data_IF_418525587520
#
_entry.id   IF_418525587520
#
_cell.length_a   1.000
_cell.length_b   1.000
_cell.length_c   1.000
_cell.angle_alpha   90.00
_cell.angle_beta   90.00
_cell.angle_gamma   90.00
#
_symmetry.space_group_name_H-M   'P 1'
#
loop_
_entity.id
_entity.type
_entity.pdbx_description
1 polymer ?
#
# COMPACT_ATOMS: atom_id res chain seq x y z
N UNK A 1 13.04 4.03 14.29
CA UNK A 1 14.12 3.31 14.50
C UNK A 1 15.06 3.09 13.58
N UNK A 2 16.32 3.38 14.01
CA UNK A 2 17.34 3.75 12.85
C UNK A 2 17.82 2.66 11.36
N UNK A 3 18.03 3.67 10.80
CA UNK A 3 18.19 2.95 9.31
C UNK A 3 19.49 1.72 9.81
N UNK A 4 19.16 0.86 8.70
CA UNK A 4 19.37 -0.75 9.13
C UNK A 4 18.98 -1.54 10.15
N UNK A 5 18.62 -0.87 10.67
CA UNK A 5 17.38 -1.47 11.96
C UNK A 5 16.60 -3.27 11.21
N UNK A 6 16.86 -3.21 10.17
CA UNK A 6 15.99 -4.34 9.24
C UNK A 6 14.31 -4.37 9.29
N UNK A 7 14.39 -3.17 9.10
CA UNK A 7 12.40 -3.01 9.05
C UNK A 7 11.93 -3.37 8.31
N UNK A 8 12.59 -2.83 6.68
CA UNK A 8 12.28 -3.37 5.74
C UNK A 8 12.85 -5.14 5.03
N UNK A 9 13.61 -5.65 5.76
CA UNK A 9 13.75 -6.77 5.74
C UNK A 9 12.88 -7.90 6.81
N UNK A 10 12.45 -7.20 7.62
CA UNK A 10 11.04 -7.73 8.68
C UNK A 10 9.60 -7.63 7.34
N UNK A 11 9.78 -6.83 6.88
CA UNK A 11 8.41 -6.63 5.85
C UNK A 11 8.21 -7.51 4.62
N UNK A 12 9.35 -7.37 4.16
CA UNK A 12 9.87 -8.47 2.75
C UNK A 12 9.33 -9.74 3.39
N UNK A 13 9.80 -10.39 4.64
CA UNK A 13 9.78 -11.84 5.03
C UNK A 13 7.99 -11.91 5.33
N UNK A 14 7.32 -10.96 6.17
CA UNK A 14 5.80 -10.95 6.19
C UNK A 14 5.13 -10.67 4.96
N UNK A 15 5.63 -9.88 3.81
CA UNK A 15 5.49 -9.90 2.41
C UNK A 15 5.16 -11.47 1.48
N UNK A 16 6.27 -12.37 2.00
CA UNK A 16 6.77 -13.74 1.29
C UNK A 16 7.90 -13.18 0.12
N UNK A 17 8.04 -12.05 0.06
CA UNK A 17 9.54 -11.42 -1.04
C UNK A 17 10.91 -12.60 -0.28
N UNK A 18 10.70 -12.23 0.69
CA UNK A 18 12.57 -12.93 1.85
C UNK A 18 11.39 -14.05 2.32
N UNK A 19 12.62 -15.29 1.92
CA UNK A 19 12.41 -16.23 3.27
C UNK A 19 13.37 -16.06 4.46
N UNK A 20 12.97 -16.41 5.81
CA UNK A 20 13.61 -16.52 7.42
C UNK A 20 14.38 -17.36 7.19
N UNK A 21 15.65 -17.00 7.42
CA UNK A 21 17.13 -18.17 7.84
C UNK A 21 16.48 -19.08 8.93
N UNK A 22 15.86 -18.18 9.63
CA UNK A 22 14.89 -19.67 10.96
C UNK A 22 13.44 -18.65 11.49
N UNK A 23 12.50 -19.51 11.97
CA UNK A 23 11.33 -19.01 12.37
C UNK A 23 10.29 -19.06 11.57
N UNK A 24 9.44 -18.39 11.95
CA UNK A 24 8.15 -18.66 11.14
C UNK A 24 7.23 -17.26 11.26
N UNK A 25 6.30 -16.82 10.17
CA UNK A 25 5.72 -15.61 10.00
C UNK A 25 4.49 -16.02 9.09
N UNK A 26 3.22 -15.50 10.27
CA UNK A 26 2.04 -16.32 10.01
C UNK A 26 1.38 -14.62 10.04
N UNK A 27 0.24 -15.36 8.40
CA UNK A 27 -0.96 -13.59 9.13
C UNK A 27 -2.09 -14.65 8.67
N UNK A 28 -2.89 -13.85 9.45
CA UNK A 28 -4.69 -14.35 9.28
C UNK A 28 -4.64 -16.11 9.68
N UNK A 29 -3.21 -16.85 10.48
CA UNK A 29 -3.32 -17.69 10.11
C UNK A 29 -2.26 -19.09 9.40
N UNK A 30 -1.99 -18.22 8.23
CA UNK A 30 -1.27 -18.89 6.78
C UNK A 30 0.03 -18.47 7.09
N UNK A 31 0.90 -19.40 6.99
CA UNK A 31 2.54 -19.44 6.97
C UNK A 31 2.97 -18.45 5.62
N UNK A 32 3.17 -17.30 5.82
CA UNK A 32 3.86 -16.35 4.96
C UNK A 32 4.71 -16.52 3.52
N UNK A 33 5.26 -17.80 3.61
CA UNK A 33 6.15 -18.31 3.14
C UNK A 33 5.75 -19.72 1.85
N UNK A 34 4.96 -20.30 2.51
CA UNK A 34 4.12 -21.34 2.33
C UNK A 34 2.83 -21.43 1.80
N UNK A 35 2.03 -20.71 2.26
CA UNK A 35 0.46 -20.28 1.47
C UNK A 35 0.53 -18.76 1.41
N UNK A 36 1.72 -18.13 0.28
CA UNK A 36 1.53 -16.89 -0.16
C UNK A 36 0.31 -16.43 -0.50
N UNK A 37 -0.47 -17.06 -1.81
CA UNK A 37 -1.35 -17.12 -2.52
C UNK A 37 -2.42 -16.36 -1.59
N UNK A 38 -2.91 -17.10 -0.17
CA UNK A 38 -3.57 -16.71 0.60
C UNK A 38 -2.97 -15.59 1.23
N UNK A 39 -2.38 -15.52 1.84
CA UNK A 39 -1.67 -13.98 3.09
C UNK A 39 -1.45 -13.41 2.17
N UNK A 40 -1.71 -13.49 0.16
CA UNK A 40 -1.98 -12.84 -0.48
C UNK A 40 -3.04 -11.45 -0.34
N UNK A 41 -4.02 -12.32 -0.41
CA UNK A 41 -5.52 -11.75 -0.23
C UNK A 41 -6.01 -11.02 0.90
N UNK A 42 -5.03 -10.90 2.42
CA UNK A 42 -5.51 -10.06 3.55
C UNK A 42 -3.81 -9.22 3.33
N UNK A 43 -3.24 -9.01 2.45
CA UNK A 43 -2.27 -8.34 3.26
C UNK A 43 -2.38 -7.06 1.69
N UNK A 44 -1.65 -5.87 1.89
CA UNK A 44 -1.26 -5.13 1.07
C UNK A 44 -0.20 -4.04 1.98
N UNK A 45 0.31 -4.00 0.81
CA UNK A 45 2.02 -3.45 0.89
C UNK A 45 2.76 -1.89 -0.19
N UNK A 46 2.49 -1.01 1.14
CA UNK A 46 3.30 0.28 0.32
C UNK A 46 4.88 0.39 0.69
N UNK A 47 5.68 0.10 -0.39
CA UNK A 47 7.19 0.63 -0.08
C UNK A 47 7.52 1.84 0.22
N UNK A 48 8.95 1.47 0.62
CA UNK A 48 9.91 2.69 0.63
C UNK A 48 10.07 3.51 -0.09
N UNK A 49 10.45 2.98 -1.45
CA UNK A 49 10.24 3.43 -2.72
C UNK A 49 9.20 3.49 -3.62
N UNK A 50 8.98 4.54 -4.77
CA UNK A 50 7.53 4.49 -5.32
C UNK A 50 8.04 3.69 -6.32
N UNK A 51 7.00 2.15 -5.99
CA UNK A 51 7.45 1.71 -7.12
C UNK A 51 6.09 1.94 -8.60
N UNK A 52 5.66 3.04 -8.70
CA UNK A 52 4.90 3.62 -9.92
C UNK A 52 5.53 3.57 -11.05
N UNK A 53 4.95 3.49 -12.74
CA UNK A 53 4.52 4.27 -13.59
C UNK A 53 4.97 5.30 -14.14
N UNK A 54 5.28 5.84 -14.19
CA UNK A 54 5.51 7.16 -14.37
C UNK A 54 4.45 7.85 -15.69
N UNK A 55 4.08 6.84 -16.40
CA UNK A 55 3.42 6.95 -17.57
C UNK A 55 1.85 6.50 -17.52
N UNK A 56 1.98 6.11 -16.53
CA UNK A 56 0.15 5.87 -16.46
C UNK A 56 0.12 6.62 -14.84
N UNK A 57 -1.94 6.71 -14.88
CA UNK A 57 -2.22 7.81 -14.39
C UNK A 57 -2.82 7.06 -13.09
N UNK A 58 -3.12 7.75 -11.93
CA UNK A 58 -3.28 6.81 -10.91
C UNK A 58 -4.81 6.25 -10.71
N UNK A 59 -5.23 6.05 -11.90
CA UNK A 59 -6.69 5.22 -12.23
C UNK A 59 -6.22 3.97 -12.68
N UNK A 60 -5.22 4.30 -13.52
CA UNK A 60 -4.42 3.24 -14.14
C UNK A 60 -3.89 2.34 -13.82
N UNK A 61 -3.19 2.82 -12.43
CA UNK A 61 -2.55 2.10 -11.39
C UNK A 61 -3.56 1.46 -10.72
N UNK A 62 -4.76 1.84 -10.28
CA UNK A 62 -5.63 0.87 -9.48
C UNK A 62 -6.30 0.07 -9.82
N UNK A 63 -6.83 0.02 -11.19
CA UNK A 63 -6.92 -0.92 -12.17
C UNK A 63 -6.22 -1.78 -12.46
N UNK A 64 -4.98 -1.61 -12.36
CA UNK A 64 -3.99 -2.82 -12.74
C UNK A 64 -3.74 -3.18 -11.51
N UNK A 65 -3.36 -2.87 -10.80
CA UNK A 65 -3.37 -3.56 -9.20
C UNK A 65 -4.68 -4.68 -8.97
N UNK A 66 -6.17 -3.89 -9.05
CA UNK A 66 -7.57 -4.33 -8.90
C UNK A 66 -7.06 -5.82 -9.72
N UNK A 67 -7.23 -5.73 -10.85
CA UNK A 67 -6.84 -7.09 -11.84
C UNK A 67 -5.90 -7.92 -11.76
N UNK A 68 -4.59 -7.41 -11.17
CA UNK A 68 -3.60 -8.33 -10.85
C UNK A 68 -3.95 -9.46 -9.73
N UNK A 69 -4.58 -9.13 -8.48
CA UNK A 69 -5.60 -9.28 -7.66
C UNK A 69 -6.77 -9.73 -7.68
N UNK A 70 -7.27 -10.19 -8.92
CA UNK A 70 -8.41 -10.83 -9.40
C UNK A 70 -9.61 -10.35 -8.41
N UNK A 71 -9.92 -9.18 -8.64
CA UNK A 71 -10.57 -8.38 -7.86
C UNK A 71 -11.48 -8.20 -9.07
N UNK A 72 -13.26 -8.78 -8.54
CA UNK A 72 -14.13 -8.62 -9.95
C UNK A 72 -14.28 -6.75 -10.41
N UNK A 73 -14.55 -7.36 -11.98
CA UNK A 73 -14.37 -6.54 -12.68
C UNK A 73 -15.86 -5.08 -12.71
N UNK A 74 -16.94 -5.49 -12.06
CA UNK A 74 -18.32 -5.26 -12.40
C UNK A 74 -18.23 -3.98 -11.99
N UNK A 75 -17.86 -2.94 -11.10
CA UNK A 75 -17.25 -1.91 -11.03
C UNK A 75 -15.43 -1.47 -10.35
N UNK A 76 -14.92 -1.67 -11.33
CA UNK A 76 -13.53 -1.45 -11.55
C UNK A 76 -13.40 -0.15 -11.72
N UNK A 77 -13.90 0.88 -12.52
CA UNK A 77 -13.95 2.31 -12.23
C UNK A 77 -14.24 3.27 -10.87
N UNK A 78 -15.61 2.86 -10.89
CA UNK A 78 -16.24 3.02 -9.42
C UNK A 78 -14.95 2.64 -8.02
N UNK A 79 -14.82 1.59 -7.80
CA UNK A 79 -13.45 0.90 -7.11
C UNK A 79 -12.54 1.97 -7.07
N UNK A 80 -12.27 2.15 -8.38
CA UNK A 80 -10.38 3.19 -8.14
C UNK A 80 -11.53 5.12 -7.93
N UNK A 81 -12.62 4.99 -8.20
CA UNK A 81 -12.48 5.87 -7.82
C UNK A 81 -12.50 6.42 -6.50
N UNK A 82 -13.67 5.41 -5.89
CA UNK A 82 -13.77 5.68 -4.27
C UNK A 82 -12.49 5.47 -3.80
N UNK A 83 -11.18 4.83 -4.11
CA UNK A 83 -9.82 4.98 -3.84
C UNK A 83 -9.45 5.85 -3.98
N UNK A 84 -9.07 6.40 -5.03
CA UNK A 84 -8.35 7.58 -5.22
C UNK A 84 -9.06 8.71 -4.21
N UNK A 85 -10.43 8.51 -3.89
CA UNK A 85 -11.08 9.81 -3.07
C UNK A 85 -10.61 9.69 -1.83
N UNK A 86 -10.60 8.60 -1.41
CA UNK A 86 -9.81 8.60 0.37
C UNK A 86 -8.72 8.77 0.55
N UNK A 87 -7.81 9.13 -0.53
CA UNK A 87 -6.08 9.45 -0.71
C UNK A 87 -6.53 10.98 -1.12
N UNK A 88 -7.69 11.80 -1.50
CA UNK A 88 -7.29 13.05 -1.64
C UNK A 88 -6.51 12.85 -3.10
N UNK A 89 -7.00 12.32 -3.80
CA UNK A 89 -6.18 12.07 -5.59
C UNK A 89 -6.92 12.15 -6.62
N UNK A 90 -8.36 12.92 -6.37
CA UNK A 90 -9.39 12.82 -7.13
C UNK A 90 -9.30 13.78 -8.62
N UNK A 91 -8.62 15.20 -8.59
CA UNK A 91 -8.24 15.86 -9.20
C UNK A 91 -6.94 15.35 -9.84
N UNK A 92 -6.56 14.57 -9.46
CA UNK A 92 -5.08 14.36 -10.06
C UNK A 92 -5.44 12.60 -10.94
N UNK A 93 -6.58 12.46 -11.20
CA UNK A 93 -6.89 11.10 -11.39
C UNK A 93 -6.43 10.79 -13.00
N UNK A 94 -6.67 11.62 -13.71
CA UNK A 94 -5.95 11.50 -15.64
C UNK A 94 -4.64 12.16 -15.31
N UNK A 95 -3.88 12.73 -14.76
CA UNK A 95 -2.75 12.92 -14.50
C UNK A 95 -1.77 12.16 -14.52
N UNK A 96 -0.80 11.95 -15.54
CA UNK A 96 0.46 11.47 -15.84
C UNK A 96 1.13 10.94 -14.30
N UNK A 97 1.69 9.92 -13.53
CA UNK A 97 2.29 9.82 -12.31
C UNK A 97 3.41 10.57 -12.42
N UNK A 98 4.37 11.15 -13.54
CA UNK A 98 5.75 11.85 -13.57
C UNK A 98 5.50 13.33 -13.32
N UNK A 99 4.10 13.65 -13.45
CA UNK A 99 3.36 15.07 -12.86
C UNK A 99 2.91 15.42 -11.41
N UNK A 100 2.77 14.28 -10.93
CA UNK A 100 2.09 14.23 -9.70
C UNK A 100 3.56 15.02 -8.84
N UNK A 101 3.06 15.70 -7.40
CA UNK A 101 4.22 16.17 -6.42
C UNK A 101 4.74 14.66 -5.52
N UNK A 102 5.67 14.44 -4.98
CA UNK A 102 6.32 13.38 -4.22
C UNK A 102 5.26 13.17 -2.86
N UNK A 103 4.34 14.07 -2.64
CA UNK A 103 3.30 13.58 -1.67
C UNK A 103 2.31 12.91 -2.11
N UNK A 104 1.99 13.01 -3.17
CA UNK A 104 1.17 12.63 -4.29
C UNK A 104 1.35 11.04 -4.60
N UNK A 105 2.47 11.29 -5.15
CA UNK A 105 2.93 10.00 -5.48
C UNK A 105 2.80 9.35 -3.77
N UNK A 106 3.21 9.09 -2.96
CA UNK A 106 3.20 7.91 -1.58
C UNK A 106 1.56 8.82 -1.36
N UNK A 107 0.48 9.13 -1.61
CA UNK A 107 -1.00 9.34 -1.26
C UNK A 107 -1.01 8.09 -2.64
N UNK A 108 -0.59 7.60 -3.67
CA UNK A 108 -1.03 7.26 -4.44
C UNK A 108 -0.45 5.53 -4.41
N UNK A 109 0.76 5.40 -3.96
CA UNK A 109 1.49 3.75 -3.50
C UNK A 109 0.82 3.72 -2.13
N UNK A 110 0.41 4.47 -1.33
CA UNK A 110 -0.54 3.79 0.09
C UNK A 110 -2.00 3.24 -1.02
N UNK A 111 -2.36 4.14 -1.95
CA UNK A 111 -3.75 3.52 -2.04
C UNK A 111 -4.15 2.26 -2.88
N UNK A 112 -2.54 1.96 -3.63
CA UNK A 112 -2.45 0.96 -4.05
C UNK A 112 -2.13 -0.43 -2.81
N UNK A 113 -1.45 -0.56 -1.68
CA UNK A 113 -1.35 -0.88 -0.95
C UNK A 113 -3.46 -1.00 -0.42
N UNK A 114 -4.22 -0.34 -0.82
CA UNK A 114 -5.44 -0.54 0.09
C UNK A 114 -6.38 -1.20 -1.00
N UNK A 115 -5.39 -2.08 -2.69
CA UNK A 115 -6.59 -2.57 -3.08
C UNK A 115 -6.71 -3.79 -3.06
N UNK A 116 -8.04 -4.54 -2.88
CA UNK A 116 -8.42 -5.55 -2.52
C UNK A 116 -8.93 -5.76 -1.40
N UNK A 117 -9.04 -4.56 -0.30
CA UNK A 117 -9.40 -4.30 1.19
C UNK A 117 -8.91 -4.74 2.36
N UNK A 118 -7.09 -4.91 1.81
CA UNK A 118 -6.54 -6.35 2.21
C UNK A 118 -6.82 -5.59 4.14
N UNK A 119 -6.80 -6.78 4.89
CA UNK A 119 -6.75 -6.75 6.38
C UNK A 119 -6.17 -6.17 7.06
N UNK A 120 -5.17 -6.37 6.43
CA UNK A 120 -2.96 -6.20 6.90
C UNK A 120 -2.45 -5.28 6.34
N UNK A 121 -2.02 -3.63 6.49
CA UNK A 121 -1.69 -3.36 5.59
C UNK A 121 -0.18 -2.50 6.31
N UNK A 122 0.94 -3.18 5.43
CA UNK A 122 2.05 -2.66 5.83
C UNK A 122 2.49 -1.62 4.94
N UNK A 123 3.16 -0.84 5.78
CA UNK A 123 3.37 0.82 5.40
C UNK A 123 5.15 1.22 5.18
N UNK A 124 5.65 1.12 4.36
CA UNK A 124 7.24 1.25 4.76
C UNK A 124 7.97 2.70 4.27
N UNK A 125 7.92 3.77 5.46
CA UNK A 125 7.92 4.28 5.94
C UNK A 125 7.34 5.78 4.76
N UNK A 126 5.55 5.36 4.59
CA UNK A 126 4.84 5.85 4.30
C UNK A 126 4.87 7.93 3.90
N UNK A 127 5.64 7.87 4.76
CA UNK A 127 5.75 9.73 5.12
C UNK A 127 6.67 10.40 4.85
N UNK A 128 7.98 9.88 3.97
CA UNK A 128 9.49 10.10 4.19
C UNK A 128 8.96 11.03 2.45
N UNK A 129 9.70 12.09 2.80
CA UNK A 129 9.66 12.99 1.75
C UNK A 129 8.32 13.84 1.60
N UNK A 130 7.71 13.78 2.44
CA UNK A 130 6.06 14.47 2.13
C UNK A 130 6.26 15.83 3.28
N UNK A 131 6.12 16.78 2.21
CA UNK A 131 5.42 18.00 3.11
C UNK A 131 4.35 17.47 4.23
N UNK A 132 4.31 18.62 5.19
CA UNK A 132 3.73 18.07 6.95
C UNK A 132 2.40 18.06 6.74
N UNK A 133 1.77 19.08 5.73
CA UNK A 133 0.47 18.93 5.36
C UNK A 133 -0.22 17.37 5.00
N UNK A 134 0.54 16.92 3.66
CA UNK A 134 0.65 15.94 3.01
C UNK A 134 0.58 14.77 4.20
N UNK A 135 2.04 14.43 4.90
CA UNK A 135 1.79 14.31 5.92
C UNK A 135 0.67 13.72 6.88
N UNK A 136 0.60 14.59 7.48
CA UNK A 136 -0.80 15.08 8.53
C UNK A 136 -2.14 14.02 7.79
N UNK A 137 -2.49 14.62 6.13
CA UNK A 137 -3.05 14.21 5.65
C UNK A 137 -3.04 12.17 5.70
N UNK A 138 -2.51 11.87 5.41
CA UNK A 138 -1.67 10.38 5.68
C UNK A 138 -1.94 9.46 6.72
N UNK A 139 -1.53 10.38 8.11
CA UNK A 139 -1.50 10.07 9.34
C UNK A 139 -3.14 9.71 9.20
N UNK A 140 -3.96 10.78 9.39
CA UNK A 140 -5.84 10.62 9.49
C UNK A 140 -6.22 9.41 8.53
N UNK A 141 -5.63 9.61 7.77
CA UNK A 141 -5.74 7.97 6.29
C UNK A 141 -5.92 6.70 7.76
N UNK A 142 -4.79 6.97 7.64
CA UNK A 142 -4.18 5.55 8.30
C UNK A 142 -4.76 5.36 9.73
N UNK A 143 -5.10 6.47 10.68
CA UNK A 143 -6.35 6.45 11.99
C UNK A 143 -7.71 6.24 11.62
N UNK A 144 -8.06 6.21 10.14
CA UNK A 144 -9.22 6.25 9.86
C UNK A 144 -9.48 4.31 9.88
N UNK A 145 -8.20 4.36 9.18
CA UNK A 145 -8.46 3.02 8.15
C UNK A 145 -8.26 1.69 9.79
N UNK A 146 -7.58 2.20 10.68
CA UNK A 146 -7.28 1.59 11.92
C UNK A 146 -8.85 1.31 12.64
N UNK A 147 -9.92 2.73 12.99
CA UNK A 147 -11.31 2.44 12.41
C UNK A 147 -11.98 1.84 12.19
N UNK A 148 -12.00 1.26 10.94
CA UNK A 148 -12.58 0.56 10.12
C UNK A 148 -12.35 -0.95 10.28
N UNK A 149 -11.27 -1.96 11.57
CA UNK A 149 -11.21 -2.71 11.63
C UNK A 149 -9.72 -2.97 10.88
N UNK A 150 -8.87 -2.27 10.43
CA UNK A 150 -7.71 -2.68 9.54
C UNK A 150 -6.23 -2.66 10.72
N UNK A 151 -5.94 -3.65 10.22
CA UNK A 151 -4.67 -3.75 10.92
C UNK A 151 -3.09 -3.27 10.01
N UNK A 152 -3.03 -2.22 10.88
CA UNK A 152 -1.63 -1.66 9.93
C UNK A 152 -0.22 -1.91 10.98
N UNK A 153 0.63 -2.04 10.31
CA UNK A 153 2.09 -2.19 10.36
C UNK A 153 3.12 -0.96 9.87
N UNK A 154 3.68 0.17 10.37
CA UNK A 154 4.46 0.92 9.79
C UNK A 154 6.03 0.88 10.32
N UNK A 155 6.78 1.42 9.30
CA UNK A 155 8.23 1.55 9.72
C UNK A 155 8.19 2.86 9.43
N UNK A 156 9.61 3.23 10.44
CA UNK A 156 9.72 4.99 10.57
C UNK A 156 11.39 5.03 10.89
N UNK A 157 11.84 6.12 10.71
CA UNK A 157 12.82 6.35 11.27
C UNK A 157 12.77 7.36 12.67
#
# INVERSE_FOLDING_TARGET
GVNGAGKTTVFRILSGDLHPTAGYAHIHGYDSMKERQEVFKYIGYCPQFDALFDELTPVEHILLMARLRGIDWYNESQYAHQLLKRLDLCEYINIPVRKLSLGNRRKLSTAMALVGDPSVILLDEPTSGMDPLSKRFLWNVIRRLVKEGKSIILTSH
#
